data_IF_923510283850
#
_entry.id   IF_923510283850
#
_cell.length_a   1.000
_cell.length_b   1.000
_cell.length_c   1.000
_cell.angle_alpha   90.00
_cell.angle_beta   90.00
_cell.angle_gamma   90.00
#
_symmetry.space_group_name_H-M   'P 1'
#
loop_
_entity.id
_entity.type
_entity.pdbx_description
1 polymer ?
#
# COMPACT_ATOMS: atom_id res chain seq x y z
N UNK A 1 -21.07 5.60 -37.80
CA UNK A 1 -19.67 5.73 -37.82
C UNK A 1 -19.24 5.03 -36.38
N UNK A 2 -18.86 3.84 -36.38
CA UNK A 2 -18.47 2.73 -35.41
C UNK A 2 -17.78 3.15 -34.73
N UNK A 3 -17.49 3.75 -33.56
CA UNK A 3 -15.69 4.15 -32.50
C UNK A 3 -15.99 2.38 -31.77
N UNK A 4 -15.14 1.60 -32.34
CA UNK A 4 -14.67 0.69 -31.43
C UNK A 4 -13.66 1.08 -30.13
N UNK A 5 -14.16 0.99 -28.85
CA UNK A 5 -13.69 1.29 -27.76
C UNK A 5 -12.50 0.36 -27.60
N UNK A 6 -11.13 0.30 -27.41
CA UNK A 6 -10.06 -0.41 -27.38
C UNK A 6 -9.55 0.08 -25.60
N UNK A 7 -10.45 -0.88 -24.75
CA UNK A 7 -10.07 -0.88 -23.14
C UNK A 7 -9.23 -1.65 -22.86
N UNK A 8 -7.86 -1.76 -23.33
CA UNK A 8 -6.90 -2.39 -22.75
C UNK A 8 -6.29 -1.35 -21.79
N UNK A 9 -5.23 -1.82 -20.74
CA UNK A 9 -5.04 -0.73 -19.74
C UNK A 9 -3.66 -0.35 -20.19
N UNK A 10 -2.99 0.62 -20.34
CA UNK A 10 -1.42 0.71 -21.35
C UNK A 10 -0.89 0.00 -20.01
N UNK A 11 0.17 -0.41 -20.60
CA UNK A 11 1.42 -1.18 -20.01
C UNK A 11 2.37 0.02 -19.80
N UNK A 12 1.87 0.98 -18.16
CA UNK A 12 3.24 1.93 -17.64
C UNK A 12 4.06 1.24 -16.89
N UNK A 13 4.18 0.39 -17.02
CA UNK A 13 6.01 -0.08 -16.53
C UNK A 13 6.79 0.65 -17.71
N UNK A 14 7.21 1.49 -16.84
CA UNK A 14 8.50 2.10 -17.37
C UNK A 14 9.99 1.30 -17.14
N UNK A 15 10.86 1.02 -18.46
CA UNK A 15 11.74 0.42 -17.99
C UNK A 15 13.16 1.72 -18.09
N UNK A 16 13.21 1.89 -16.81
CA UNK A 16 13.90 2.93 -16.66
C UNK A 16 15.40 1.87 -16.33
N UNK A 17 16.30 2.56 -17.24
CA UNK A 17 17.33 2.64 -16.94
C UNK A 17 18.38 3.66 -16.65
N UNK A 18 18.86 3.73 -15.16
CA UNK A 18 19.25 4.68 -14.39
C UNK A 18 20.98 4.17 -14.46
N UNK A 19 21.51 4.49 -15.07
CA UNK A 19 23.00 4.17 -15.40
C UNK A 19 24.48 5.48 -14.52
N UNK A 20 23.87 6.24 -13.90
CA UNK A 20 24.19 7.48 -13.48
C UNK A 20 24.27 7.36 -11.69
N UNK A 21 24.70 7.18 -10.58
CA UNK A 21 24.85 7.34 -9.49
C UNK A 21 26.27 7.62 -8.82
N UNK A 22 26.57 8.97 -9.18
CA UNK A 22 28.07 9.51 -8.80
C UNK A 22 28.01 9.59 -7.12
N UNK A 23 28.45 8.85 -6.37
CA UNK A 23 29.12 8.77 -5.12
C UNK A 23 30.56 9.17 -4.85
N UNK A 24 30.29 9.97 -3.95
CA UNK A 24 32.03 10.67 -3.85
C UNK A 24 32.96 10.14 -3.24
N UNK A 25 34.24 9.88 -3.35
CA UNK A 25 35.45 9.42 -3.01
C UNK A 25 35.34 9.22 -1.65
N UNK A 26 36.41 8.53 -0.64
CA UNK A 26 37.76 8.68 -0.07
C UNK A 26 38.59 7.36 0.46
N UNK A 27 39.60 7.47 -0.34
CA UNK A 27 41.26 7.10 0.57
C UNK A 27 40.98 5.72 0.79
N UNK A 28 41.71 4.67 -0.27
CA UNK A 28 43.24 4.16 -0.04
C UNK A 28 43.90 3.13 0.79
N UNK A 29 43.77 1.59 0.63
CA UNK A 29 45.35 0.97 0.91
C UNK A 29 45.12 -0.07 0.23
N UNK A 30 46.56 0.42 -0.63
CA UNK A 30 47.65 -1.31 -1.26
C UNK A 30 47.12 -2.51 -1.62
N UNK A 31 48.01 -2.78 -2.88
CA UNK A 31 48.61 -4.10 -3.60
C UNK A 31 47.90 -5.48 -3.65
N UNK A 32 47.54 -5.37 -4.79
CA UNK A 32 47.81 -6.54 -6.09
C UNK A 32 47.07 -6.68 -7.42
N UNK A 33 47.66 -6.60 -7.92
CA UNK A 33 47.45 -6.81 -9.51
C UNK A 33 47.18 -7.97 -9.97
N UNK A 34 45.64 -8.79 -9.84
CA UNK A 34 44.87 -9.62 -10.80
C UNK A 34 43.61 -8.78 -11.59
N UNK A 35 43.61 -8.80 -13.04
CA UNK A 35 42.35 -7.76 -13.62
C UNK A 35 41.45 -7.34 -13.00
N UNK A 36 41.16 -6.07 -12.83
CA UNK A 36 40.64 -4.97 -12.91
C UNK A 36 39.30 -5.84 -12.49
N UNK A 37 38.83 -5.86 -11.20
CA UNK A 37 37.74 -5.83 -9.80
C UNK A 37 37.86 -4.25 -9.59
N UNK A 38 37.28 -3.41 -10.82
CA UNK A 38 36.83 -1.78 -9.77
C UNK A 38 35.80 -1.87 -9.10
N UNK A 39 36.11 -1.60 -8.21
CA UNK A 39 34.99 -1.81 -6.57
C UNK A 39 34.52 -0.91 -6.97
N UNK A 40 33.68 -0.01 -7.83
CA UNK A 40 32.87 1.12 -8.17
C UNK A 40 31.78 0.15 -8.97
N UNK A 41 31.95 -0.57 -10.17
CA UNK A 41 30.38 -1.18 -10.38
C UNK A 41 30.36 -2.86 -9.97
N UNK A 42 29.11 -2.41 -9.29
CA UNK A 42 28.52 -3.76 -9.08
C UNK A 42 27.88 -4.62 -10.97
N UNK A 43 28.90 -5.66 -10.93
CA UNK A 43 28.04 -6.86 -12.27
C UNK A 43 26.56 -6.92 -11.73
N UNK A 44 25.76 -6.62 -12.11
CA UNK A 44 24.50 -6.88 -12.40
C UNK A 44 23.56 -7.84 -12.88
N UNK A 45 24.59 -8.27 -14.42
CA UNK A 45 24.47 -9.46 -14.73
C UNK A 45 25.04 -11.12 -14.10
N UNK A 46 25.89 -10.84 -13.10
CA UNK A 46 25.60 -12.14 -12.38
C UNK A 46 25.46 -12.05 -10.62
N UNK A 47 25.42 -11.21 -10.24
CA UNK A 47 24.20 -10.24 -8.98
C UNK A 47 22.50 -10.91 -8.92
N UNK A 48 22.19 -11.76 -10.22
CA UNK A 48 20.88 -11.87 -10.75
C UNK A 48 19.50 -10.69 -10.15
N UNK A 49 20.06 -9.43 -9.54
CA UNK A 49 19.45 -8.67 -9.20
C UNK A 49 19.20 -7.72 -10.95
N UNK A 50 18.02 -8.06 -11.50
CA UNK A 50 17.62 -6.77 -12.02
C UNK A 50 17.99 -6.85 -13.37
N UNK A 51 19.18 -7.60 -14.05
CA UNK A 51 19.69 -7.68 -15.42
C UNK A 51 18.85 -8.90 -16.56
N UNK A 52 18.75 -10.35 -16.63
CA UNK A 52 18.52 -11.14 -17.17
C UNK A 52 17.90 -12.35 -16.81
N UNK A 53 17.18 -12.01 -15.71
CA UNK A 53 16.22 -12.92 -15.03
C UNK A 53 15.20 -13.61 -15.53
N UNK A 54 14.70 -14.36 -16.20
CA UNK A 54 13.53 -14.29 -17.44
C UNK A 54 12.44 -13.92 -15.56
N UNK A 55 11.27 -13.31 -16.52
CA UNK A 55 10.14 -12.80 -15.42
C UNK A 55 9.28 -14.25 -15.04
N UNK A 56 9.49 -15.13 -15.60
CA UNK A 56 9.12 -16.65 -15.44
C UNK A 56 9.91 -17.22 -14.18
N UNK A 57 11.20 -17.30 -13.99
CA UNK A 57 11.69 -17.60 -12.76
C UNK A 57 11.85 -16.79 -11.55
N UNK A 58 11.16 -15.71 -11.65
CA UNK A 58 10.82 -14.94 -10.49
C UNK A 58 9.32 -14.86 -9.96
N UNK A 59 8.76 -15.59 -11.07
CA UNK A 59 7.46 -15.96 -11.01
C UNK A 59 6.89 -17.78 -10.89
N UNK A 60 7.96 -18.25 -10.57
CA UNK A 60 7.85 -19.72 -11.03
C UNK A 60 7.08 -20.26 -9.48
N UNK A 61 7.20 -19.82 -8.49
CA UNK A 61 7.04 -20.55 -7.71
C UNK A 61 5.78 -19.42 -6.22
N UNK A 62 4.98 -18.65 -7.20
CA UNK A 62 3.57 -17.90 -6.74
C UNK A 62 2.84 -17.88 -8.28
N UNK A 63 1.45 -17.79 -7.17
CA UNK A 63 0.31 -18.13 -8.27
C UNK A 63 0.27 -16.68 -8.77
N UNK A 64 -0.04 -16.07 -10.33
CA UNK A 64 0.49 -14.90 -10.72
C UNK A 64 -0.65 -13.59 -10.40
N UNK A 65 -2.16 -14.47 -9.31
CA UNK A 65 -3.15 -13.78 -8.83
C UNK A 65 -3.17 -13.07 -7.14
N UNK A 66 -1.57 -14.22 -6.19
CA UNK A 66 -1.86 -13.61 -5.37
C UNK A 66 -1.23 -12.41 -5.29
N UNK A 67 -0.13 -12.17 -5.57
CA UNK A 67 0.10 -10.58 -5.50
C UNK A 67 -0.58 -9.44 -6.15
N UNK A 68 -2.06 -9.93 -6.62
CA UNK A 68 -2.65 -8.99 -7.29
C UNK A 68 -3.98 -9.28 -6.24
N UNK A 69 -4.38 -10.67 -5.40
CA UNK A 69 -4.98 -10.55 -4.54
C UNK A 69 -4.72 -9.74 -3.48
N UNK A 70 -3.78 -10.25 -2.87
CA UNK A 70 -3.28 -9.44 -1.61
C UNK A 70 -3.05 -7.57 -1.30
N UNK A 71 -2.77 -7.37 -2.71
CA UNK A 71 -2.89 -5.74 -3.05
C UNK A 71 -4.11 -5.02 -3.71
N UNK A 72 -5.56 -5.83 -3.87
CA UNK A 72 -6.27 -5.72 -4.35
C UNK A 72 -6.95 -3.98 -3.84
N UNK A 73 -6.77 -3.83 -2.92
CA UNK A 73 -7.19 -2.54 -2.21
C UNK A 73 -6.19 -1.21 -2.41
N UNK A 74 -5.11 -1.74 -2.12
CA UNK A 74 -4.27 -0.99 -2.68
C UNK A 74 -4.32 -0.40 -4.15
N UNK A 75 -4.54 -1.24 -4.99
CA UNK A 75 -4.21 -1.44 -6.39
C UNK A 75 -5.91 -0.13 -6.66
N UNK A 76 -6.80 -0.33 -5.75
CA UNK A 76 -8.22 0.33 -5.95
C UNK A 76 -8.02 1.86 -6.01
N UNK A 77 -7.92 1.93 -4.58
CA UNK A 77 -7.13 3.11 -4.07
C UNK A 77 -6.00 3.73 -5.00
N UNK A 78 -5.40 3.72 -5.40
CA UNK A 78 -3.87 4.36 -6.46
C UNK A 78 -4.92 4.72 -7.72
N UNK A 79 -6.02 3.33 -8.09
CA UNK A 79 -6.51 4.10 -9.22
C UNK A 79 -7.16 5.14 -9.71
N UNK A 80 -7.83 5.09 -8.19
CA UNK A 80 -9.27 6.18 -8.33
C UNK A 80 -8.21 7.55 -7.22
N UNK A 81 -7.25 7.65 -7.20
CA UNK A 81 -6.29 8.72 -7.05
C UNK A 81 -5.49 9.16 -8.40
N UNK A 82 -5.38 7.97 -9.28
CA UNK A 82 -4.73 8.58 -10.29
C UNK A 82 -6.01 9.17 -11.10
N UNK A 83 -7.44 8.85 -11.25
CA UNK A 83 -8.37 9.01 -11.54
C UNK A 83 -8.84 10.73 -11.46
N UNK A 84 -8.78 10.93 -9.98
CA UNK A 84 -8.94 12.37 -9.20
C UNK A 84 -7.75 13.19 -9.89
N UNK A 85 -6.53 12.58 -9.67
CA UNK A 85 -5.63 13.79 -10.85
C UNK A 85 -5.92 14.10 -12.19
N UNK A 86 -6.19 13.50 -12.77
CA UNK A 86 -6.55 13.66 -14.20
C UNK A 86 -7.89 14.41 -14.13
N UNK A 87 -8.79 14.34 -13.36
CA UNK A 87 -10.03 15.41 -13.56
C UNK A 87 -9.44 16.47 -13.10
N UNK A 88 -9.47 16.67 -11.54
CA UNK A 88 -9.13 17.69 -10.77
C UNK A 88 -7.99 18.43 -10.87
N UNK A 89 -6.70 17.48 -11.05
CA UNK A 89 -5.39 17.88 -10.71
C UNK A 89 -4.83 17.34 -9.40
N UNK A 90 -3.65 17.85 -8.96
CA UNK A 90 -3.12 17.25 -8.18
C UNK A 90 -3.39 17.27 -6.66
N UNK A 91 -4.54 18.57 -6.49
CA UNK A 91 -4.99 18.96 -5.11
C UNK A 91 -6.02 18.16 -4.27
N UNK A 92 -6.91 17.79 -5.04
CA UNK A 92 -7.71 16.38 -4.91
C UNK A 92 -7.02 15.23 -4.03
N UNK A 93 -6.07 14.47 -4.89
CA UNK A 93 -5.38 13.35 -3.91
C UNK A 93 -5.21 14.20 -3.01
N UNK A 94 -3.98 14.95 -2.70
CA UNK A 94 -3.70 15.58 -1.71
C UNK A 94 -4.83 15.72 -0.45
N UNK A 95 -5.63 16.35 -0.42
CA UNK A 95 -6.59 16.90 0.56
C UNK A 95 -7.16 15.35 1.23
N UNK A 96 -7.87 14.36 -0.12
CA UNK A 96 -8.16 12.56 0.56
C UNK A 96 -7.29 12.24 0.95
N UNK A 97 -5.96 11.84 0.52
CA UNK A 97 -4.86 11.78 1.73
C UNK A 97 -4.92 12.70 3.29
N UNK A 98 -4.87 13.76 3.11
CA UNK A 98 -4.57 14.14 4.51
C UNK A 98 -6.08 14.10 5.34
N UNK A 99 -7.14 13.83 4.75
CA UNK A 99 -8.86 14.15 5.49
C UNK A 99 -8.58 12.45 5.98
N UNK A 100 -8.20 11.30 4.99
CA UNK A 100 -7.86 10.19 5.69
C UNK A 100 -7.28 9.71 6.67
N UNK A 101 -5.81 10.75 7.16
CA UNK A 101 -4.58 10.52 7.90
C UNK A 101 -5.27 11.25 9.29
N UNK A 102 -6.04 11.95 8.91
CA UNK A 102 -6.96 13.18 10.08
C UNK A 102 -7.39 12.35 10.65
N UNK A 103 -8.66 11.32 9.73
CA UNK A 103 -10.13 10.73 10.42
C UNK A 103 -9.00 9.17 11.42
N UNK A 104 -7.84 8.38 10.31
CA UNK A 104 -7.16 7.68 11.28
C UNK A 104 -6.68 8.14 12.42
N UNK A 105 -6.33 9.65 12.79
CA UNK A 105 -5.67 10.02 14.45
C UNK A 105 -6.74 10.57 15.00
N UNK A 106 -8.02 10.74 14.55
CA UNK A 106 -8.94 10.79 15.67
C UNK A 106 -10.48 10.18 15.71
N UNK A 107 -10.26 9.22 14.99
CA UNK A 107 -11.51 7.95 14.96
C UNK A 107 -12.02 7.40 16.32
N UNK A 108 -11.09 8.01 17.48
CA UNK A 108 -11.73 6.71 19.08
C UNK A 108 -12.70 6.94 19.21
N UNK A 109 -13.31 6.23 19.49
CA UNK A 109 -14.65 6.02 19.67
C UNK A 109 -14.58 4.96 21.50
N UNK A 110 -14.59 5.99 22.52
CA UNK A 110 -14.60 4.53 23.72
C UNK A 110 -16.21 3.60 23.53
N UNK A 111 -17.24 3.95 23.58
CA UNK A 111 -18.67 3.66 23.40
C UNK A 111 -19.02 3.07 22.54
N UNK A 112 -18.68 3.03 21.43
CA UNK A 112 -19.04 1.92 20.12
C UNK A 112 -17.67 1.11 19.56
N UNK A 113 -17.51 0.15 19.91
CA UNK A 113 -16.04 -0.91 19.68
C UNK A 113 -16.94 -1.53 18.49
N UNK A 114 -18.18 -1.01 17.75
CA UNK A 114 -18.37 -1.22 16.23
C UNK A 114 -18.82 -0.27 15.80
N UNK A 115 -18.35 0.71 15.64
CA UNK A 115 -18.57 2.09 15.00
C UNK A 115 -17.61 1.85 13.62
N UNK A 116 -18.44 1.31 12.72
CA UNK A 116 -17.88 1.10 11.65
C UNK A 116 -17.54 2.67 11.34
N UNK A 117 -16.29 2.86 10.69
CA UNK A 117 -15.80 4.07 10.49
C UNK A 117 -16.19 4.85 8.87
N UNK A 118 -17.40 5.56 9.70
CA UNK A 118 -18.24 5.79 8.08
C UNK A 118 -17.68 7.21 7.28
N UNK A 119 -16.43 7.57 8.42
CA UNK A 119 -15.83 8.61 7.45
C UNK A 119 -14.78 8.47 6.91
N UNK A 120 -14.05 6.93 6.85
CA UNK A 120 -12.90 6.43 6.62
C UNK A 120 -13.37 5.85 5.43
N UNK A 121 -14.62 5.16 5.48
CA UNK A 121 -15.61 4.64 4.39
C UNK A 121 -15.85 5.57 3.09
N UNK A 122 -16.10 6.59 3.23
CA UNK A 122 -16.74 7.59 2.55
C UNK A 122 -15.46 8.32 1.98
N UNK A 123 -13.95 8.69 2.65
CA UNK A 123 -12.76 8.84 1.80
C UNK A 123 -12.67 8.12 1.12
N UNK A 124 -12.66 6.45 1.22
CA UNK A 124 -12.23 5.41 0.73
C UNK A 124 -12.97 4.80 -0.67
N UNK A 125 -14.35 5.85 -0.62
CA UNK A 125 -15.47 5.38 -1.69
C UNK A 125 -15.65 4.35 -1.46
N UNK A 126 -15.87 3.68 -0.12
CA UNK A 126 -16.38 2.31 0.16
C UNK A 126 -17.83 2.45 0.70
N UNK A 127 -18.39 3.04 0.57
CA UNK A 127 -19.87 3.79 0.82
C UNK A 127 -21.01 2.94 0.40
N UNK A 128 -20.62 2.30 -0.59
CA UNK A 128 -21.92 1.09 -1.64
C UNK A 128 -21.36 -0.25 -1.58
N UNK A 129 -20.27 -0.55 -1.14
CA UNK A 129 -19.52 -1.79 -0.42
C UNK A 129 -20.19 -2.61 0.97
N UNK A 130 -19.96 -3.72 1.03
CA UNK A 130 -20.88 -4.32 2.01
C UNK A 130 -19.79 -5.52 2.02
N UNK A 131 -18.98 -5.45 3.38
CA UNK A 131 -18.35 -6.30 4.18
C UNK A 131 -18.80 -7.39 4.74
N UNK A 132 -18.14 -8.03 5.45
CA UNK A 132 -18.95 -9.51 6.19
C UNK A 132 -19.44 -8.77 7.49
N UNK A 133 -18.24 -7.97 8.02
CA UNK A 133 -18.52 -7.36 9.52
C UNK A 133 -20.11 -6.41 9.41
N UNK A 134 -20.64 -6.18 8.10
CA UNK A 134 -22.04 -5.42 7.79
C UNK A 134 -22.99 -6.19 8.33
N UNK A 135 -22.91 -7.16 8.30
CA UNK A 135 -23.98 -8.22 7.53
C UNK A 135 -24.49 -9.23 9.04
N UNK A 136 -22.98 -9.25 9.83
CA UNK A 136 -22.73 -10.16 10.85
C UNK A 136 -22.26 -8.91 12.29
N UNK A 137 -23.04 -8.55 12.68
CA UNK A 137 -22.61 -7.06 13.40
C UNK A 137 -22.12 -7.20 15.09
N UNK A 138 -22.68 -8.69 15.35
CA UNK A 138 -22.40 -9.68 16.27
C UNK A 138 -21.16 -10.26 16.09
N UNK A 139 -20.21 -10.30 15.94
CA UNK A 139 -18.66 -11.02 15.55
C UNK A 139 -18.66 -12.66 16.48
N UNK A 140 -18.29 -13.55 15.66
CA UNK A 140 -17.91 -14.36 16.89
C UNK A 140 -17.34 -14.59 18.25
N UNK A 141 -16.74 -13.15 18.14
CA UNK A 141 -16.70 -13.19 19.89
C UNK A 141 -18.03 -11.78 20.95
N UNK A 142 -18.56 -13.25 21.15
CA UNK A 142 -19.73 -12.79 21.31
C UNK A 142 -19.73 -11.68 22.44
N UNK A 143 -20.54 -10.52 22.28
CA UNK A 143 -21.01 -8.96 22.61
C UNK A 143 -22.25 -9.28 23.26
N UNK A 144 -22.97 -10.42 23.53
CA UNK A 144 -24.24 -10.28 24.28
C UNK A 144 -23.68 -10.75 26.26
N UNK A 145 -22.42 -10.69 26.13
CA UNK A 145 -22.20 -10.32 27.40
C UNK A 145 -21.93 -8.55 28.15
N UNK A 146 -21.96 -7.74 26.94
CA UNK A 146 -21.56 -6.73 27.43
C UNK A 146 -22.82 -5.39 27.98
N UNK A 147 -23.94 -6.18 28.14
CA UNK A 147 -24.87 -5.56 28.95
C UNK A 147 -25.23 -5.33 30.11
N UNK A 148 -24.04 -6.45 30.39
CA UNK A 148 -23.98 -6.35 32.22
C UNK A 148 -22.87 -6.41 32.85
N UNK A 149 -22.13 -5.93 32.09
CA UNK A 149 -20.83 -5.45 33.19
C UNK A 149 -19.60 -4.54 32.42
N UNK A 150 -19.62 -3.73 32.30
CA UNK A 150 -19.15 -2.41 31.26
C UNK A 150 -17.42 -2.94 30.96
N UNK A 151 -17.56 -3.05 29.52
CA UNK A 151 -15.75 -2.59 29.35
C UNK A 151 -15.89 -1.28 29.92
N UNK A 152 -14.49 -1.26 30.94
CA UNK A 152 -14.55 -0.01 31.52
C UNK A 152 -13.53 0.98 30.39
N UNK A 153 -14.85 2.25 30.42
CA UNK A 153 -14.36 3.00 29.30
C UNK A 153 -13.18 4.00 29.64
N UNK A 154 -12.75 3.81 31.29
CA UNK A 154 -10.98 4.27 31.78
C UNK A 154 -10.50 3.65 31.17
N UNK A 155 -10.20 2.22 31.25
CA UNK A 155 -9.14 1.74 30.92
C UNK A 155 -8.70 1.00 29.34
N UNK A 156 -9.79 1.79 28.27
CA UNK A 156 -10.03 1.79 27.09
C UNK A 156 -9.89 3.09 26.53
N UNK A 157 -9.76 4.06 27.40
CA UNK A 157 -9.34 5.38 27.61
C UNK A 157 -7.71 5.59 27.54
N UNK A 158 -7.21 4.65 28.64
CA UNK A 158 -5.40 4.66 29.41
C UNK A 158 -5.17 4.20 28.45
N UNK A 159 -5.42 2.98 27.83
CA UNK A 159 -4.60 2.05 26.53
C UNK A 159 -4.60 3.20 25.45
N UNK A 160 -5.30 3.91 25.04
CA UNK A 160 -5.68 4.60 24.01
C UNK A 160 -4.48 6.16 24.08
N UNK A 161 -4.70 6.03 25.29
CA UNK A 161 -3.79 7.65 25.70
C UNK A 161 -2.14 6.81 25.95
N UNK A 162 -1.61 5.65 26.22
CA UNK A 162 -0.75 5.35 26.46
C UNK A 162 -0.12 5.74 28.18
N UNK A 163 -1.36 6.16 28.54
CA UNK A 163 -0.93 6.01 30.40
C UNK A 163 -1.13 4.09 31.26
#
# INVERSE_FOLDING_TARGET
MSLNMNIVPQNNNLSSINSTSTTESNKQTTKEQTAAKLFSLPDRLRDNQGGAVPLTTQLNDRHPLEARLNNWEDTQFNRQMNQYRQIFGISEPMKKIMDLKLVENTHFNPLNNNAQNIHKDILLNKDCSIDWEDIYTDGFNGSDISMLGGSDMHSKIEHNVGI
#
